data_IF_200364148288
#
_entry.id   IF_200364148288
#
_cell.length_a   1.000
_cell.length_b   1.000
_cell.length_c   1.000
_cell.angle_alpha   90.00
_cell.angle_beta   90.00
_cell.angle_gamma   90.00
#
_symmetry.space_group_name_H-M   'P 1'
#
loop_
_entity.id
_entity.type
_entity.pdbx_description
1 polymer ?
#
# COMPACT_ATOMS: atom_id res chain seq x y z
N UNK A 1 -9.63 17.49 -13.28
CA UNK A 1 -9.82 16.22 -13.85
C UNK A 1 -10.04 15.62 -12.47
N UNK A 2 -10.63 14.20 -12.03
CA UNK A 2 -10.44 13.24 -10.92
C UNK A 2 -10.24 12.22 -11.90
N UNK A 3 -9.12 11.51 -11.05
CA UNK A 3 -8.76 9.99 -11.24
C UNK A 3 -8.81 9.20 -10.39
N UNK A 4 -9.10 8.25 -10.22
CA UNK A 4 -8.76 6.87 -9.03
C UNK A 4 -8.31 5.78 -9.99
N UNK A 5 -7.17 4.67 -9.39
CA UNK A 5 -6.78 3.51 -9.66
C UNK A 5 -6.56 2.67 -8.56
N UNK A 6 -6.84 1.38 -9.00
CA UNK A 6 -6.60 0.15 -8.20
C UNK A 6 -6.01 -0.80 -8.61
N UNK A 7 -5.49 -1.94 -7.87
CA UNK A 7 -5.25 -3.22 -8.95
C UNK A 7 -4.69 -3.82 -7.72
N UNK A 8 -4.80 -5.56 -7.88
CA UNK A 8 -4.51 -6.95 -7.24
C UNK A 8 -3.03 -6.97 -7.36
N UNK A 9 -2.34 -6.93 -6.18
CA UNK A 9 -0.86 -7.32 -5.98
C UNK A 9 -0.61 -8.51 -6.67
N UNK A 10 0.57 -8.96 -7.15
CA UNK A 10 1.09 -10.28 -7.82
C UNK A 10 1.43 -10.93 -6.32
N UNK A 11 1.42 -12.35 -6.20
CA UNK A 11 1.52 -12.88 -5.73
C UNK A 11 0.96 -12.99 -4.08
N UNK A 12 -0.26 -12.23 -3.82
CA UNK A 12 -0.97 -11.26 -2.54
C UNK A 12 -1.94 -12.73 -2.47
N UNK A 13 -2.43 -13.53 -2.99
CA UNK A 13 -3.72 -14.64 -2.85
C UNK A 13 -3.67 -14.65 -1.44
N UNK A 14 -4.17 -14.42 -0.32
CA UNK A 14 -4.52 -15.36 1.17
C UNK A 14 -3.87 -14.36 1.92
N UNK A 15 -2.93 -13.18 1.35
CA UNK A 15 -2.30 -12.31 2.43
C UNK A 15 -3.34 -12.04 3.30
N UNK A 16 -4.61 -11.49 3.03
CA UNK A 16 -5.87 -11.15 3.77
C UNK A 16 -6.67 -11.77 3.67
N UNK A 17 -7.44 -12.07 4.32
CA UNK A 17 -8.71 -13.03 4.17
C UNK A 17 -9.71 -13.00 5.74
N UNK A 18 -10.40 -12.81 4.84
CA UNK A 18 -11.75 -12.81 6.16
C UNK A 18 -12.78 -14.02 6.09
N UNK A 19 -12.84 -14.84 6.94
CA UNK A 19 -13.91 -16.29 6.69
C UNK A 19 -15.19 -15.95 7.65
N UNK A 20 -16.04 -15.58 7.41
CA UNK A 20 -17.63 -15.74 7.99
C UNK A 20 -18.13 -16.88 8.38
N UNK A 21 -17.77 -17.21 9.66
CA UNK A 21 -18.59 -18.35 9.93
C UNK A 21 -19.88 -18.43 11.32
N UNK A 22 -20.14 -19.45 12.10
CA UNK A 22 -21.15 -19.02 13.07
C UNK A 22 -20.71 -18.51 14.14
N UNK A 23 -19.19 -18.05 14.84
CA UNK A 23 -18.26 -17.92 15.37
C UNK A 23 -18.04 -16.34 15.00
N UNK A 24 -18.87 -15.89 13.73
CA UNK A 24 -18.51 -14.34 13.63
C UNK A 24 -17.13 -14.05 12.33
N UNK A 25 -16.99 -13.04 12.16
CA UNK A 25 -15.79 -12.91 11.36
C UNK A 25 -14.75 -13.21 11.93
N UNK A 26 -13.98 -14.22 11.27
CA UNK A 26 -12.24 -14.35 11.45
C UNK A 26 -11.33 -14.29 10.51
N UNK A 27 -10.28 -13.73 11.07
CA UNK A 27 -9.05 -12.86 9.96
C UNK A 27 -7.69 -13.85 10.23
N UNK A 28 -7.54 -14.22 8.88
CA UNK A 28 -5.79 -14.75 8.77
C UNK A 28 -5.29 -13.50 7.57
N UNK A 29 -4.25 -12.99 8.49
CA UNK A 29 -3.14 -12.12 7.94
C UNK A 29 -1.69 -12.67 7.68
N UNK A 30 -1.36 -12.90 6.76
CA UNK A 30 0.35 -13.25 6.43
C UNK A 30 1.39 -12.47 7.15
N UNK A 31 2.22 -12.52 7.57
CA UNK A 31 3.04 -11.71 8.17
C UNK A 31 3.61 -10.72 6.92
N UNK A 32 3.54 -11.29 5.77
CA UNK A 32 4.49 -10.77 4.47
C UNK A 32 3.33 -9.67 3.93
N UNK A 33 2.61 -9.45 4.71
CA UNK A 33 1.46 -7.86 3.71
C UNK A 33 2.45 -6.86 3.81
N UNK A 34 3.44 -6.31 4.82
CA UNK A 34 3.66 -5.52 4.20
C UNK A 34 5.38 -4.87 3.36
N UNK A 35 5.78 -6.33 3.16
CA UNK A 35 6.51 -6.68 2.46
C UNK A 35 5.79 -6.60 0.60
N UNK A 36 4.34 -7.14 0.74
CA UNK A 36 3.88 -6.68 -0.29
C UNK A 36 3.53 -6.10 -0.80
N UNK A 37 3.00 -4.88 0.25
CA UNK A 37 2.69 -3.81 -0.36
C UNK A 37 4.03 -3.08 -0.52
N UNK A 38 5.00 -2.53 0.27
CA UNK A 38 5.84 -2.38 -0.42
C UNK A 38 6.85 -2.54 -1.64
N UNK A 39 6.89 -3.87 -1.81
CA UNK A 39 7.05 -4.41 -3.11
C UNK A 39 6.43 -3.44 -4.40
N UNK A 40 5.13 -3.12 -4.39
CA UNK A 40 4.50 -2.69 -5.67
C UNK A 40 3.92 -1.31 -5.19
N UNK A 41 4.25 -0.51 -4.43
CA UNK A 41 3.94 0.88 -3.96
C UNK A 41 4.27 1.79 -5.30
N UNK A 42 5.33 1.37 -5.49
CA UNK A 42 6.17 2.55 -6.41
C UNK A 42 5.60 2.38 -7.66
N UNK A 43 5.46 1.31 -8.11
CA UNK A 43 4.57 1.04 -9.77
C UNK A 43 3.03 2.06 -9.29
N UNK A 44 2.22 1.91 -8.66
CA UNK A 44 1.27 2.47 -8.30
C UNK A 44 1.38 4.21 -8.29
N UNK A 45 2.38 4.98 -7.59
CA UNK A 45 2.81 6.07 -7.80
C UNK A 45 3.06 6.63 -9.22
N UNK A 46 3.93 5.78 -9.78
CA UNK A 46 4.64 6.14 -10.75
C UNK A 46 3.49 5.78 -12.09
N UNK A 47 2.36 4.55 -11.65
CA UNK A 47 1.20 4.82 -12.96
C UNK A 47 0.14 5.98 -12.58
N UNK A 48 0.02 6.86 -11.34
CA UNK A 48 -0.89 7.63 -10.45
C UNK A 48 -0.11 9.05 -11.62
N UNK A 49 0.98 9.46 -11.45
CA UNK A 49 1.96 10.75 -11.36
C UNK A 49 2.82 11.00 -12.72
N UNK A 50 3.02 9.57 -13.10
CA UNK A 50 3.79 9.94 -14.71
C UNK A 50 3.18 10.81 -15.65
N UNK A 51 1.71 10.49 -15.72
CA UNK A 51 1.12 11.66 -16.54
C UNK A 51 1.11 13.51 -16.06
N UNK A 52 0.92 13.20 -14.65
CA UNK A 52 1.22 14.56 -13.92
C UNK A 52 2.75 15.27 -14.32
N UNK A 53 3.79 14.23 -14.69
CA UNK A 53 5.13 14.80 -14.59
C UNK A 53 5.75 14.92 -13.28
N UNK A 54 5.18 14.37 -12.10
CA UNK A 54 5.65 14.18 -10.95
C UNK A 54 6.21 12.97 -10.81
N UNK A 55 7.73 12.50 -10.23
CA UNK A 55 8.50 11.82 -9.67
C UNK A 55 9.04 11.59 -8.30
N UNK A 56 9.22 13.31 -7.62
CA UNK A 56 9.63 13.23 -6.06
C UNK A 56 8.57 12.96 -4.85
N UNK A 57 8.30 11.63 -4.81
CA UNK A 57 7.38 11.37 -3.67
C UNK A 57 6.93 12.86 -2.34
N UNK A 58 8.72 13.51 -1.41
CA UNK A 58 8.19 14.06 -1.17
C UNK A 58 7.89 15.79 -1.53
N UNK A 59 7.61 15.64 -2.69
CA UNK A 59 6.50 17.07 -3.14
C UNK A 59 5.10 17.04 -2.88
N UNK A 60 4.84 15.56 -2.58
CA UNK A 60 3.15 15.32 -2.27
C UNK A 60 2.89 15.43 -0.75
N UNK A 61 1.66 15.53 -0.79
CA UNK A 61 1.24 15.25 1.18
C UNK A 61 0.44 13.85 0.34
N UNK A 62 0.62 13.22 1.93
CA UNK A 62 0.25 11.61 2.04
C UNK A 62 -0.81 11.30 2.82
N UNK A 63 -1.72 10.67 2.40
CA UNK A 63 -2.49 10.35 3.32
C UNK A 63 -2.66 8.29 3.14
N UNK A 64 -1.88 7.43 3.96
CA UNK A 64 -1.87 6.32 3.83
C UNK A 64 -2.71 5.63 4.59
N UNK A 65 -3.42 3.84 4.46
CA UNK A 65 -4.31 4.04 5.65
C UNK A 65 -3.75 2.88 6.81
N UNK A 66 -3.65 3.32 7.72
CA UNK A 66 -2.64 2.59 8.38
C UNK A 66 -3.21 1.33 8.85
N UNK A 67 -3.37 0.64 8.24
CA UNK A 67 -3.40 -1.23 8.26
C UNK A 67 -2.60 -1.66 9.46
N UNK A 68 -1.30 -1.41 9.64
CA UNK A 68 -0.17 -1.40 10.57
C UNK A 68 0.67 -0.87 10.60
N UNK A 69 1.65 -0.67 11.81
CA UNK A 69 2.70 0.53 11.32
C UNK A 69 3.81 -0.29 10.57
N UNK A 70 3.53 -1.60 10.61
CA UNK A 70 5.37 -1.88 9.65
C UNK A 70 4.89 -1.96 7.80
N UNK A 71 3.09 -1.65 7.85
CA UNK A 71 3.64 -1.37 6.35
C UNK A 71 3.45 0.53 6.11
N UNK A 72 3.75 1.24 7.09
CA UNK A 72 3.87 2.48 7.29
C UNK A 72 5.87 2.57 7.09
N UNK A 73 6.20 2.28 7.63
CA UNK A 73 7.78 1.75 7.97
C UNK A 73 8.06 1.20 6.69
N UNK A 74 8.21 0.52 6.19
CA UNK A 74 7.96 -0.22 4.80
C UNK A 74 8.04 0.36 3.83
N UNK A 75 6.70 1.33 3.60
CA UNK A 75 6.68 2.11 2.45
C UNK A 75 7.58 3.45 2.56
N UNK A 76 7.56 4.06 3.60
CA UNK A 76 8.53 5.18 3.78
C UNK A 76 9.78 5.13 3.52
N UNK A 77 10.47 3.99 3.64
CA UNK A 77 11.72 3.26 3.81
C UNK A 77 11.54 3.09 2.48
N UNK A 78 11.08 2.23 1.22
CA UNK A 78 11.10 1.78 0.12
C UNK A 78 11.15 2.91 -0.63
N UNK A 79 10.59 4.40 -0.42
CA UNK A 79 10.27 5.16 -1.35
C UNK A 79 11.16 6.58 -0.59
N UNK A 80 12.01 6.27 -0.13
CA UNK A 80 12.68 7.31 0.79
C UNK A 80 11.80 8.58 1.00
N UNK A 81 10.61 8.33 1.59
CA UNK A 81 9.24 9.60 2.59
C UNK A 81 10.81 10.02 3.44
N UNK A 82 10.33 11.17 3.81
CA UNK A 82 10.85 12.38 4.72
C UNK A 82 10.29 12.37 5.78
N UNK A 83 10.58 12.42 7.49
CA UNK A 83 9.78 12.54 8.72
C UNK A 83 8.28 12.73 8.71
N UNK A 84 8.16 13.80 8.01
CA UNK A 84 7.13 14.70 7.77
C UNK A 84 6.05 14.26 6.84
N UNK A 85 6.25 13.42 6.23
CA UNK A 85 4.97 12.55 4.94
C UNK A 85 4.18 12.03 5.60
#
# INVERSE_FOLDING_TARGET
MVSAAQTILPDSDGAIDGHLREVGLTFHLLKDVPGLISKNIEKSLEEAFKPLGISDWNSLFWIAHPGGPAILDQVEIKLGLKAEK
#
